data_IF_433294541120
#
_entry.id   IF_433294541120
#
_cell.length_a   1.000
_cell.length_b   1.000
_cell.length_c   1.000
_cell.angle_alpha   90.00
_cell.angle_beta   90.00
_cell.angle_gamma   90.00
#
_symmetry.space_group_name_H-M   'P 1'
#
loop_
_entity.id
_entity.type
_entity.pdbx_description
1 polymer ?
#
# COMPACT_ATOMS: atom_id res chain seq x y z
N UNK A 1 31.48 -46.74 25.96
CA UNK A 1 29.68 -46.54 26.14
C UNK A 1 30.02 -46.56 27.76
N UNK A 2 30.61 -47.05 28.29
CA UNK A 2 30.47 -47.49 29.97
C UNK A 2 29.64 -46.52 30.81
N UNK A 3 30.04 -44.92 30.81
CA UNK A 3 30.43 -43.67 31.31
C UNK A 3 29.29 -43.24 31.22
N UNK A 4 28.40 -43.08 30.39
CA UNK A 4 26.86 -42.91 30.30
C UNK A 4 25.94 -43.19 31.26
N UNK A 5 26.05 -44.46 31.91
CA UNK A 5 25.33 -45.25 32.99
C UNK A 5 25.63 -44.49 34.65
N UNK A 6 26.30 -44.20 35.19
CA UNK A 6 26.20 -43.68 36.36
C UNK A 6 25.51 -42.18 36.15
N UNK A 7 25.50 -41.63 34.93
CA UNK A 7 25.36 -40.23 35.17
C UNK A 7 23.11 -39.80 34.62
N UNK A 8 22.89 -41.29 34.06
CA UNK A 8 21.80 -41.56 34.03
C UNK A 8 20.99 -42.11 35.50
N UNK A 9 21.33 -42.58 35.86
CA UNK A 9 21.32 -43.63 37.17
C UNK A 9 20.81 -42.22 37.90
N UNK A 10 22.10 -41.34 38.41
CA UNK A 10 22.13 -40.01 39.26
C UNK A 10 20.67 -39.25 39.27
N UNK A 11 20.46 -39.06 37.68
CA UNK A 11 19.69 -38.18 37.38
C UNK A 11 18.30 -38.55 37.71
N UNK A 12 18.01 -39.69 37.16
CA UNK A 12 16.49 -40.48 37.85
C UNK A 12 16.50 -40.82 38.86
N UNK A 13 17.95 -41.07 40.01
CA UNK A 13 17.02 -41.27 41.36
C UNK A 13 17.12 -39.88 42.23
N UNK A 14 18.02 -38.60 41.72
CA UNK A 14 17.61 -37.37 42.40
C UNK A 14 16.14 -36.81 41.94
N UNK A 15 15.88 -36.91 40.67
CA UNK A 15 14.16 -37.16 40.22
C UNK A 15 12.98 -37.68 41.28
N UNK A 16 13.16 -38.88 41.54
CA UNK A 16 12.77 -39.72 42.42
C UNK A 16 12.27 -39.62 43.99
N UNK A 17 13.61 -39.38 44.58
CA UNK A 17 13.86 -38.94 45.96
C UNK A 17 13.15 -37.76 46.79
N UNK A 18 12.16 -36.95 46.05
CA UNK A 18 11.44 -35.86 46.60
C UNK A 18 10.09 -36.47 47.41
N UNK A 19 9.21 -37.43 46.15
CA UNK A 19 8.10 -37.74 45.66
C UNK A 19 7.94 -38.74 46.78
N UNK A 20 9.13 -40.19 46.82
CA UNK A 20 8.63 -41.11 47.48
C UNK A 20 8.58 -39.89 48.95
N UNK A 21 9.33 -39.23 49.21
CA UNK A 21 9.42 -38.12 50.63
C UNK A 21 7.85 -37.44 49.88
N UNK A 22 7.58 -36.78 49.27
CA UNK A 22 6.18 -36.06 49.48
C UNK A 22 5.19 -37.09 49.84
N UNK A 23 4.53 -38.26 49.09
CA UNK A 23 4.09 -38.94 49.39
C UNK A 23 4.21 -39.08 51.04
N UNK A 24 4.87 -39.78 51.06
CA UNK A 24 4.70 -39.98 52.68
C UNK A 24 4.54 -38.75 53.87
N UNK A 25 4.32 -37.77 53.78
CA UNK A 25 4.45 -36.51 54.10
C UNK A 25 2.89 -35.67 53.77
N UNK A 26 2.28 -36.47 52.77
CA UNK A 26 0.79 -35.95 52.73
C UNK A 26 1.04 -34.56 51.06
N UNK A 27 2.11 -33.90 50.74
CA UNK A 27 2.04 -33.00 50.23
C UNK A 27 1.38 -33.04 49.27
N UNK A 28 0.64 -31.47 48.79
CA UNK A 28 0.08 -31.10 47.24
C UNK A 28 0.61 -31.82 46.18
N UNK A 29 0.59 -32.42 45.37
CA UNK A 29 0.87 -33.02 44.17
C UNK A 29 1.77 -32.28 43.53
N UNK A 30 0.79 -31.00 42.90
CA UNK A 30 1.54 -30.28 42.74
C UNK A 30 3.05 -29.23 43.30
N UNK A 31 3.00 -29.16 44.26
CA UNK A 31 4.27 -28.75 45.18
C UNK A 31 5.54 -30.01 44.75
N UNK A 32 5.62 -31.13 44.91
CA UNK A 32 6.54 -32.11 44.52
C UNK A 32 6.33 -31.93 43.02
N UNK A 33 5.26 -32.30 41.98
CA UNK A 33 5.64 -31.80 40.59
C UNK A 33 6.76 -31.04 40.44
N UNK A 34 6.48 -29.92 40.35
CA UNK A 34 7.49 -28.87 40.65
C UNK A 34 8.80 -28.88 41.10
N UNK A 35 8.96 -29.82 42.78
CA UNK A 35 10.29 -29.91 43.02
C UNK A 35 10.93 -31.06 42.30
N UNK A 36 10.31 -31.68 41.78
CA UNK A 36 11.28 -33.13 40.53
C UNK A 36 11.52 -32.31 39.28
N UNK A 37 10.77 -31.79 38.90
CA UNK A 37 11.40 -30.88 37.92
C UNK A 37 12.74 -29.95 38.44
N UNK A 38 12.31 -29.31 38.94
CA UNK A 38 13.64 -28.13 39.31
C UNK A 38 14.91 -29.38 39.95
N UNK A 39 14.14 -30.44 40.72
CA UNK A 39 15.95 -31.34 40.92
C UNK A 39 16.28 -31.73 39.42
N UNK A 40 15.48 -32.53 38.56
CA UNK A 40 15.87 -32.98 37.55
C UNK A 40 16.57 -31.89 36.75
N UNK A 41 15.86 -30.71 36.39
CA UNK A 41 16.68 -29.56 35.58
C UNK A 41 17.83 -29.28 35.88
N UNK A 42 18.13 -28.57 37.47
CA UNK A 42 19.10 -28.98 38.18
C UNK A 42 20.11 -29.32 38.01
N UNK A 43 19.86 -30.85 38.00
CA UNK A 43 20.97 -31.70 38.16
C UNK A 43 21.51 -31.98 36.80
N UNK A 44 20.38 -31.66 35.64
CA UNK A 44 20.82 -32.22 34.23
C UNK A 44 22.23 -30.64 33.72
N UNK A 45 21.47 -29.40 34.11
CA UNK A 45 22.76 -28.24 34.16
C UNK A 45 24.00 -28.71 34.68
N UNK A 46 23.87 -29.07 36.24
CA UNK A 46 25.34 -30.00 36.38
C UNK A 46 25.55 -30.62 35.80
N UNK A 47 24.79 -31.45 35.04
CA UNK A 47 25.76 -32.74 34.53
C UNK A 47 26.59 -31.87 32.92
N UNK A 48 25.51 -30.94 32.82
CA UNK A 48 26.29 -30.05 31.35
C UNK A 48 27.28 -29.13 31.50
N UNK A 49 27.81 -28.82 32.83
CA UNK A 49 28.68 -27.62 33.52
C UNK A 49 29.44 -28.57 33.28
N UNK A 50 29.48 -30.02 34.50
CA UNK A 50 31.03 -30.40 34.63
C UNK A 50 31.36 -31.50 33.78
N UNK A 51 30.49 -31.89 32.56
CA UNK A 51 30.96 -32.05 31.16
C UNK A 51 31.48 -30.85 30.23
N UNK A 52 31.02 -29.40 30.37
CA UNK A 52 32.05 -28.61 30.23
C UNK A 52 33.41 -28.26 30.73
N UNK A 53 33.28 -28.43 32.05
CA UNK A 53 34.51 -28.71 33.25
C UNK A 53 35.41 -29.53 32.37
N UNK A 54 35.07 -30.06 31.42
CA UNK A 54 36.09 -31.36 31.05
C UNK A 54 37.09 -30.32 30.14
N UNK A 55 37.30 -29.18 30.28
CA UNK A 55 38.54 -28.42 30.32
C UNK A 55 39.27 -28.54 30.70
N UNK A 56 40.64 -29.18 30.16
CA UNK A 56 42.10 -29.35 31.53
C UNK A 56 41.91 -28.57 32.31
N UNK A 57 42.82 -28.99 33.71
CA UNK A 57 43.31 -28.40 34.54
C UNK A 57 44.31 -28.25 34.06
N UNK A 58 44.82 -26.91 33.83
CA UNK A 58 46.88 -26.42 33.27
C UNK A 58 47.00 -27.25 33.33
N UNK A 59 47.98 -28.32 32.80
CA UNK A 59 49.13 -29.39 33.08
C UNK A 59 50.32 -28.29 33.61
N UNK A 60 50.85 -28.53 34.79
CA UNK A 60 52.69 -28.28 34.93
C UNK A 60 53.07 -28.48 33.61
N UNK A 61 54.08 -27.14 33.02
CA UNK A 61 54.82 -27.43 31.84
C UNK A 61 55.74 -28.59 32.05
N UNK A 62 55.49 -29.64 31.74
CA UNK A 62 57.14 -30.44 31.18
C UNK A 62 56.68 -29.82 29.45
N UNK A 63 58.16 -29.72 29.14
CA UNK A 63 58.28 -29.36 27.69
C UNK A 63 58.48 -30.64 27.00
N UNK A 64 56.71 -30.82 26.31
CA UNK A 64 56.27 -31.21 25.26
C UNK A 64 56.88 -31.04 23.94
N UNK A 65 57.47 -32.06 23.16
CA UNK A 65 58.23 -31.94 21.68
C UNK A 65 56.92 -31.33 21.05
N UNK A 66 57.76 -30.22 19.96
CA UNK A 66 56.81 -29.38 19.53
C UNK A 66 56.03 -29.90 18.30
N UNK A 67 54.58 -30.34 18.71
CA UNK A 67 54.31 -31.26 17.78
C UNK A 67 53.91 -30.31 16.43
N UNK A 68 53.77 -30.67 15.26
CA UNK A 68 53.98 -30.00 13.76
C UNK A 68 52.85 -29.03 13.76
N UNK A 69 53.21 -27.75 13.48
CA UNK A 69 52.49 -26.61 13.01
C UNK A 69 51.65 -26.76 11.96
N UNK A 70 50.30 -26.50 12.83
CA UNK A 70 48.89 -26.84 11.53
C UNK A 70 49.13 -25.87 10.49
N UNK A 71 49.16 -26.04 8.96
CA UNK A 71 49.43 -24.81 8.12
C UNK A 71 48.56 -23.79 7.88
N UNK A 72 49.36 -22.73 8.11
CA UNK A 72 48.78 -21.31 8.34
C UNK A 72 47.62 -21.54 7.60
N UNK A 73 46.54 -20.78 8.01
CA UNK A 73 45.14 -20.82 6.62
C UNK A 73 45.48 -19.89 5.81
N UNK A 74 45.03 -20.22 4.42
CA UNK A 74 45.52 -19.26 3.42
C UNK A 74 44.49 -18.12 3.72
N UNK A 75 45.41 -16.84 3.34
CA UNK A 75 44.42 -15.86 3.01
C UNK A 75 43.25 -15.78 2.04
N UNK A 76 42.35 -15.19 2.80
CA UNK A 76 41.54 -14.71 1.70
C UNK A 76 41.67 -13.98 0.25
N UNK A 77 41.26 -14.21 -1.32
CA UNK A 77 41.71 -13.48 -1.81
C UNK A 77 39.87 -12.36 -2.53
N UNK A 78 40.53 -11.46 -2.99
CA UNK A 78 39.11 -10.70 -2.94
C UNK A 78 38.56 -10.88 -4.89
N UNK A 79 37.90 -10.28 -5.36
CA UNK A 79 37.17 -10.75 -6.64
C UNK A 79 35.95 -10.26 -6.85
N UNK A 80 35.91 -9.15 -8.08
CA UNK A 80 34.41 -8.79 -7.60
C UNK A 80 33.65 -9.35 -9.08
N UNK A 81 31.86 -9.47 -8.61
CA UNK A 81 31.27 -9.80 -9.78
C UNK A 81 30.12 -8.44 -10.47
N UNK A 82 30.31 -8.22 -11.67
CA UNK A 82 29.86 -6.78 -12.16
C UNK A 82 28.65 -7.10 -12.85
N UNK A 83 27.42 -7.06 -12.48
CA UNK A 83 26.03 -7.28 -13.29
C UNK A 83 25.68 -8.42 -14.51
N UNK A 84 26.30 -9.80 -13.41
CA UNK A 84 25.49 -10.48 -13.75
C UNK A 84 24.24 -10.87 -14.00
N UNK A 85 23.32 -11.32 -14.61
CA UNK A 85 22.04 -11.64 -14.74
C UNK A 85 21.82 -13.05 -14.47
N UNK A 86 20.73 -12.45 -13.64
CA UNK A 86 20.26 -14.24 -12.44
C UNK A 86 18.74 -13.80 -12.88
N UNK A 87 17.97 -15.00 -13.33
CA UNK A 87 16.74 -14.69 -14.04
C UNK A 87 15.69 -14.70 -12.32
N UNK A 88 14.47 -14.33 -12.55
CA UNK A 88 13.64 -13.86 -11.81
C UNK A 88 12.78 -14.66 -11.87
N UNK A 89 11.49 -15.00 -11.18
CA UNK A 89 10.33 -15.60 -10.77
C UNK A 89 9.50 -15.44 -12.11
N UNK A 90 9.51 -13.82 -13.63
CA UNK A 90 8.67 -13.82 -14.20
C UNK A 90 10.12 -13.67 -15.44
N UNK A 91 9.12 -14.25 -16.45
CA UNK A 91 9.86 -14.95 -17.78
C UNK A 91 9.80 -12.95 -18.48
N UNK A 92 11.19 -13.14 -18.74
CA UNK A 92 12.10 -12.09 -19.43
C UNK A 92 12.40 -10.84 -18.75
N UNK A 93 12.65 -10.90 -17.09
CA UNK A 93 12.70 -9.97 -16.04
C UNK A 93 14.14 -10.86 -15.38
N UNK A 94 15.42 -10.37 -16.12
CA UNK A 94 16.74 -10.88 -15.30
C UNK A 94 16.94 -9.92 -14.09
N UNK A 95 17.30 -9.84 -12.82
CA UNK A 95 18.13 -9.38 -11.69
C UNK A 95 19.20 -8.83 -12.07
N UNK A 96 20.38 -7.60 -12.38
CA UNK A 96 21.11 -7.39 -12.27
C UNK A 96 22.58 -7.45 -10.86
N UNK A 97 23.07 -8.45 -10.35
CA UNK A 97 23.52 -8.85 -9.40
C UNK A 97 25.39 -8.36 -9.58
N UNK A 98 25.78 -7.42 -8.34
CA UNK A 98 26.91 -7.45 -8.41
C UNK A 98 27.43 -7.71 -6.97
N UNK A 99 28.58 -8.06 -7.00
CA UNK A 99 29.23 -7.92 -5.40
C UNK A 99 30.77 -7.94 -5.35
N UNK A 100 31.11 -7.83 -3.87
CA UNK A 100 32.61 -8.24 -3.55
C UNK A 100 32.91 -9.78 -3.01
N UNK A 101 33.11 -10.56 -3.81
CA UNK A 101 33.79 -12.29 -3.57
C UNK A 101 34.93 -12.33 -2.89
N UNK A 102 34.80 -12.70 -1.91
CA UNK A 102 36.10 -13.10 -0.66
C UNK A 102 36.34 -14.71 -1.26
N UNK A 103 37.38 -15.18 -1.44
CA UNK A 103 37.58 -16.67 -1.45
C UNK A 103 38.61 -17.08 -1.33
N UNK A 104 39.30 -18.44 -0.58
CA UNK A 104 40.58 -19.11 -0.76
C UNK A 104 40.59 -21.22 -1.31
N UNK A 105 41.03 -21.66 -1.49
CA UNK A 105 41.46 -22.31 -1.25
C UNK A 105 40.64 -23.31 -0.53
N UNK A 106 40.13 -24.39 -0.85
CA UNK A 106 39.56 -25.25 0.47
C UNK A 106 40.36 -26.02 1.68
N UNK A 107 39.80 -25.80 2.26
CA UNK A 107 40.94 -27.01 3.22
C UNK A 107 40.89 -28.26 3.08
N UNK A 108 41.89 -29.32 3.09
CA UNK A 108 41.82 -30.30 3.10
C UNK A 108 42.40 -30.65 1.27
N UNK A 109 42.53 -29.66 0.32
CA UNK A 109 42.89 -29.39 -0.75
C UNK A 109 43.83 -28.42 -0.94
N UNK A 110 44.93 -28.62 -0.32
CA UNK A 110 45.61 -26.94 -0.24
C UNK A 110 46.95 -27.66 -1.36
N UNK A 111 47.42 -29.13 -1.43
CA UNK A 111 48.31 -29.32 -2.37
C UNK A 111 47.92 -29.12 -3.36
N UNK A 112 46.62 -28.60 -3.99
CA UNK A 112 45.54 -27.99 -5.42
C UNK A 112 45.45 -26.54 -5.00
N UNK A 113 46.18 -25.78 -4.33
CA UNK A 113 46.11 -24.49 -4.50
C UNK A 113 46.16 -24.07 -5.61
N UNK A 114 46.89 -24.46 -6.59
CA UNK A 114 47.12 -23.92 -7.96
C UNK A 114 46.03 -24.46 -8.78
N UNK A 115 45.19 -24.97 -8.55
CA UNK A 115 43.57 -25.06 -9.20
C UNK A 115 42.76 -23.92 -8.71
N UNK A 116 42.25 -24.14 -7.39
CA UNK A 116 41.62 -22.88 -6.90
C UNK A 116 41.88 -21.28 -7.78
N UNK A 117 40.67 -21.07 -8.03
CA UNK A 117 40.07 -20.14 -9.47
C UNK A 117 39.41 -18.89 -8.69
N UNK A 118 39.43 -17.96 -9.06
CA UNK A 118 38.96 -16.39 -9.16
C UNK A 118 37.73 -17.13 -10.13
N UNK A 119 37.46 -17.42 -11.07
CA UNK A 119 36.45 -18.21 -12.17
C UNK A 119 35.58 -19.42 -11.43
N UNK A 120 35.64 -19.74 -10.39
CA UNK A 120 35.51 -21.48 -9.96
C UNK A 120 34.45 -20.36 -8.29
N UNK A 121 35.00 -19.75 -8.10
CA UNK A 121 34.24 -18.66 -6.41
C UNK A 121 33.26 -17.78 -7.39
N UNK A 122 33.59 -17.26 -8.35
CA UNK A 122 32.70 -15.97 -9.23
C UNK A 122 31.23 -17.01 -9.50
N UNK A 123 31.58 -17.87 -10.53
CA UNK A 123 30.98 -19.51 -10.75
C UNK A 123 29.78 -19.97 -9.58
N UNK A 124 30.79 -20.14 -8.42
CA UNK A 124 30.00 -20.60 -7.43
C UNK A 124 29.03 -19.59 -6.35
N UNK A 125 29.19 -18.56 -6.35
CA UNK A 125 28.96 -17.46 -6.25
C UNK A 125 27.55 -17.27 -6.93
N UNK A 126 27.56 -17.03 -8.41
CA UNK A 126 26.24 -16.64 -9.15
C UNK A 126 25.22 -17.81 -8.81
N UNK A 127 25.76 -19.28 -9.25
CA UNK A 127 25.35 -20.15 -9.36
C UNK A 127 24.16 -19.95 -7.81
N UNK A 128 24.95 -20.05 -6.87
CA UNK A 128 23.91 -19.75 -5.32
C UNK A 128 23.18 -18.79 -5.64
N UNK A 129 23.10 -17.20 -6.21
CA UNK A 129 22.61 -16.90 -6.18
C UNK A 129 21.22 -16.46 -6.83
N UNK A 130 21.35 -17.07 -8.15
CA UNK A 130 20.40 -17.99 -8.91
C UNK A 130 19.61 -18.51 -8.05
N UNK A 131 19.93 -19.83 -7.37
CA UNK A 131 19.23 -20.74 -6.73
C UNK A 131 18.29 -19.86 -5.66
N UNK A 132 18.79 -18.77 -5.16
CA UNK A 132 17.99 -18.04 -4.11
C UNK A 132 17.02 -17.25 -5.29
N UNK A 133 17.15 -16.01 -5.99
CA UNK A 133 16.29 -15.30 -6.58
C UNK A 133 15.36 -15.85 -7.89
N UNK A 134 15.80 -16.93 -8.19
CA UNK A 134 14.79 -17.91 -9.15
C UNK A 134 13.32 -17.75 -8.75
N UNK A 135 13.04 -17.47 -7.33
CA UNK A 135 11.75 -17.34 -6.90
C UNK A 135 11.09 -16.18 -6.48
N UNK A 136 11.74 -15.31 -6.47
CA UNK A 136 11.28 -14.02 -6.44
C UNK A 136 10.77 -12.91 -7.40
N UNK A 137 9.73 -12.56 -6.85
CA UNK A 137 9.26 -11.86 -7.94
C UNK A 137 10.07 -10.44 -8.35
N UNK A 138 10.35 -9.63 -9.85
CA UNK A 138 10.65 -8.62 -9.96
C UNK A 138 11.08 -7.06 -9.11
N UNK A 139 9.62 -7.13 -9.13
CA UNK A 139 8.84 -5.84 -8.31
C UNK A 139 9.43 -6.15 -6.40
N UNK A 140 10.30 -6.93 -6.31
CA UNK A 140 10.14 -6.92 -5.40
C UNK A 140 12.47 -7.24 -4.74
N UNK A 141 12.86 -6.76 -5.72
CA UNK A 141 14.46 -6.85 -6.07
C UNK A 141 15.25 -6.00 -4.31
N UNK A 142 14.32 -5.29 -3.60
CA UNK A 142 15.17 -4.56 -2.29
C UNK A 142 14.60 -5.41 -1.56
N UNK A 143 13.82 -6.75 -1.36
CA UNK A 143 13.65 -7.78 -0.87
C UNK A 143 14.82 -9.26 -1.07
N UNK A 144 14.93 -9.13 -2.13
CA UNK A 144 15.74 -10.37 -3.06
C UNK A 144 17.33 -10.03 -2.43
N UNK A 145 17.69 -8.52 -2.22
CA UNK A 145 18.44 -8.39 -1.77
C UNK A 145 19.38 -8.58 -0.62
N UNK A 146 18.25 -8.72 0.28
CA UNK A 146 18.26 -8.77 1.66
C UNK A 146 18.26 -10.27 1.97
N UNK A 147 18.16 -11.21 1.02
CA UNK A 147 17.63 -12.90 0.97
C UNK A 147 19.26 -13.32 0.42
N UNK A 148 19.78 -12.18 -0.39
CA UNK A 148 21.16 -12.75 -1.27
C UNK A 148 22.06 -12.24 0.24
N UNK A 149 22.10 -11.24 0.84
CA UNK A 149 23.07 -11.12 1.75
C UNK A 149 22.64 -12.10 2.90
N UNK A 150 21.90 -12.31 3.30
CA UNK A 150 21.94 -13.64 4.52
C UNK A 150 22.73 -14.67 4.31
N UNK A 151 22.25 -15.28 3.22
CA UNK A 151 22.88 -16.67 2.24
C UNK A 151 23.65 -16.66 1.34
N UNK A 152 24.59 -15.51 1.52
CA UNK A 152 26.15 -15.22 1.10
C UNK A 152 27.03 -14.68 1.63
N UNK A 153 26.96 -14.11 2.84
CA UNK A 153 27.12 -13.67 4.02
C UNK A 153 28.31 -14.30 4.70
N UNK A 154 27.92 -16.00 4.60
CA UNK A 154 28.40 -16.91 5.31
C UNK A 154 29.49 -17.58 4.10
N UNK A 155 30.43 -17.89 4.80
CA UNK A 155 31.15 -18.82 4.40
C UNK A 155 30.82 -20.60 3.76
N UNK A 156 30.77 -20.48 2.19
CA UNK A 156 30.51 -21.92 1.73
C UNK A 156 31.51 -22.31 0.98
N UNK A 157 31.37 -23.70 0.91
CA UNK A 157 32.61 -24.53 -0.81
C UNK A 157 31.52 -24.52 -1.84
N UNK A 158 32.38 -24.81 -2.47
CA UNK A 158 32.36 -25.07 -4.01
C UNK A 158 31.88 -26.08 -4.40
N UNK A 159 30.70 -26.54 -5.53
CA UNK A 159 30.19 -27.81 -5.59
C UNK A 159 31.57 -29.09 -5.96
N UNK A 160 32.41 -28.34 -6.26
CA UNK A 160 33.70 -29.65 -6.58
C UNK A 160 34.82 -29.28 -4.89
N UNK A 161 34.75 -28.92 -4.09
CA UNK A 161 35.22 -28.89 -2.92
C UNK A 161 36.36 -28.35 -2.92
N UNK A 162 36.97 -27.03 -4.02
CA UNK A 162 38.23 -26.90 -3.89
C UNK A 162 37.97 -25.24 -3.70
N UNK A 163 37.25 -24.71 -3.66
CA UNK A 163 37.10 -22.95 -2.76
C UNK A 163 35.78 -23.05 -2.02
N UNK A 164 36.54 -22.44 -1.04
CA UNK A 164 35.38 -21.90 0.08
C UNK A 164 35.19 -20.15 -0.30
N UNK A 165 34.19 -19.69 -0.40
CA UNK A 165 33.89 -18.38 -0.53
C UNK A 165 32.54 -17.64 0.20
N UNK A 166 32.60 -16.50 0.58
CA UNK A 166 31.92 -15.11 1.04
C UNK A 166 31.65 -14.19 -0.16
N UNK A 167 30.72 -13.88 0.57
CA UNK A 167 30.03 -12.61 -0.51
C UNK A 167 30.14 -10.86 0.67
N UNK A 168 30.11 -9.87 0.40
CA UNK A 168 29.82 -8.86 0.80
C UNK A 168 29.37 -7.68 -0.65
N UNK A 169 29.08 -6.48 0.25
CA UNK A 169 28.52 -5.47 -0.97
C UNK A 169 27.57 -5.76 -1.98
N UNK A 170 26.24 -7.07 -1.18
CA UNK A 170 25.86 -7.79 -2.55
C UNK A 170 24.76 -5.73 -2.84
N UNK A 171 24.91 -6.39 -4.21
CA UNK A 171 23.47 -5.62 -5.43
C UNK A 171 22.87 -5.91 -6.15
N UNK A 172 21.61 -6.15 -6.18
CA UNK A 172 20.83 -6.97 -6.77
C UNK A 172 19.60 -5.62 -6.99
N UNK A 173 19.80 -5.44 -8.59
CA UNK A 173 19.02 -4.31 -9.27
C UNK A 173 18.10 -5.13 -10.75
N UNK A 174 17.42 -4.31 -11.66
CA UNK A 174 16.20 -4.82 -12.61
C UNK A 174 17.30 -3.67 -13.85
N UNK A 175 17.17 -3.78 -14.85
CA UNK A 175 16.89 -3.10 -15.60
C UNK A 175 16.17 -1.71 -15.42
N UNK A 176 16.44 -0.26 -15.74
CA UNK A 176 15.59 0.78 -15.56
C UNK A 176 14.27 0.87 -16.10
N UNK A 177 14.64 0.15 -17.57
CA UNK A 177 13.05 -0.29 -18.42
C UNK A 177 12.19 -0.87 -17.90
N UNK A 178 12.73 -2.31 -17.63
CA UNK A 178 12.00 -3.35 -16.73
C UNK A 178 11.09 -3.04 -15.71
N UNK A 179 11.80 -2.72 -14.84
CA UNK A 179 11.35 -1.68 -13.56
C UNK A 179 10.16 -0.92 -13.67
N UNK A 180 10.50 0.24 -15.14
CA UNK A 180 9.64 0.84 -15.01
C UNK A 180 7.89 0.45 -15.75
N UNK A 181 8.40 -1.04 -16.73
CA UNK A 181 7.74 -1.19 -17.03
C UNK A 181 6.36 -2.06 -15.79
N UNK A 182 7.28 -2.73 -14.56
CA UNK A 182 6.54 -3.35 -13.77
C UNK A 182 5.51 -2.17 -12.78
N UNK A 183 6.18 -0.96 -12.56
CA UNK A 183 5.70 -0.14 -12.42
C UNK A 183 4.44 -0.06 -12.81
N UNK A 184 4.61 0.27 -14.35
CA UNK A 184 3.32 1.05 -15.25
C UNK A 184 2.17 -0.92 -15.27
N UNK A 185 2.90 -1.35 -15.17
CA UNK A 185 1.75 -2.98 -14.44
C UNK A 185 0.96 -3.05 -13.76
N UNK A 186 1.62 -2.46 -12.77
CA UNK A 186 1.04 -2.47 -11.27
C UNK A 186 0.57 -1.34 -11.13
N UNK A 187 0.63 -0.24 -11.34
CA UNK A 187 -0.28 0.72 -11.55
C UNK A 187 -1.58 0.69 -12.36
N UNK A 188 -1.66 0.01 -13.68
CA UNK A 188 -2.70 0.08 -14.58
C UNK A 188 -3.49 -0.99 -13.68
N UNK A 189 -2.97 -1.80 -13.11
CA UNK A 189 -3.60 -2.70 -12.24
C UNK A 189 -4.86 -2.33 -11.01
N UNK A 190 -4.00 -1.51 -10.05
CA UNK A 190 -4.90 -0.90 -9.12
C UNK A 190 -6.21 -0.18 -9.96
N UNK A 191 -5.52 0.52 -11.17
CA UNK A 191 -6.61 1.38 -12.16
C UNK A 191 -7.72 0.56 -12.53
N UNK A 192 -7.50 -0.88 -13.07
CA UNK A 192 -8.27 -1.47 -13.30
C UNK A 192 -9.18 -2.14 -11.92
N UNK A 193 -9.33 -2.42 -11.11
CA UNK A 193 -9.65 -2.66 -9.60
C UNK A 193 -10.41 -1.73 -9.05
N UNK A 194 -9.59 -0.90 -8.94
CA UNK A 194 -10.66 0.60 -9.32
C UNK A 194 -12.07 0.98 -9.49
N UNK A 195 -11.67 0.91 -11.39
CA UNK A 195 -12.70 1.05 -12.29
C UNK A 195 -13.76 0.09 -11.90
N UNK A 196 -12.99 -1.36 -11.99
CA UNK A 196 -14.47 -2.66 -11.96
C UNK A 196 -15.50 -2.10 -10.28
N UNK A 197 -14.58 -1.31 -9.39
CA UNK A 197 -15.05 -1.24 -8.29
C UNK A 197 -16.50 -0.10 -8.28
N UNK A 198 -15.59 0.57 -8.74
CA UNK A 198 -16.49 1.84 -9.23
C UNK A 198 -18.27 1.40 -9.78
N UNK A 199 -17.59 0.91 -10.98
CA UNK A 199 -18.43 0.35 -11.83
C UNK A 199 -19.89 -0.53 -12.01
N UNK A 200 -19.56 -1.41 -10.12
CA UNK A 200 -19.77 -2.56 -9.42
C UNK A 200 -20.65 -1.86 -8.48
N UNK A 201 -20.51 -0.24 -7.86
CA UNK A 201 -21.05 0.59 -7.03
C UNK A 201 -22.13 0.99 -7.83
N UNK A 202 -21.77 1.41 -8.50
CA UNK A 202 -22.76 2.54 -9.85
C UNK A 202 -24.12 1.31 -10.11
N UNK A 203 -23.50 0.14 -10.63
CA UNK A 203 -24.78 -1.31 -10.91
C UNK A 203 -25.49 -1.44 -9.56
N UNK A 204 -24.90 -1.33 -8.61
CA UNK A 204 -25.46 -1.82 -7.35
C UNK A 204 -26.29 -0.53 -6.86
N UNK A 205 -25.85 0.38 -7.01
CA UNK A 205 -26.99 1.54 -6.93
C UNK A 205 -27.91 2.27 -7.75
N UNK A 206 -27.41 1.44 -9.04
CA UNK A 206 -29.32 1.76 -10.04
C UNK A 206 -29.97 0.15 -9.73
N UNK A 207 -29.49 -0.82 -9.34
CA UNK A 207 -30.26 -2.03 -9.30
C UNK A 207 -31.09 -1.72 -8.12
N UNK A 208 -30.32 -0.99 -6.17
CA UNK A 208 -31.09 -0.68 -5.40
C UNK A 208 -32.33 -0.04 -5.47
N UNK A 209 -32.02 1.12 -6.45
CA UNK A 209 -32.83 2.30 -6.91
C UNK A 209 -34.00 2.18 -7.48
N UNK A 210 -33.95 0.70 -8.60
CA UNK A 210 -34.74 0.65 -9.51
C UNK A 210 -35.18 -0.74 -8.48
N UNK A 211 -35.38 -2.06 -7.72
CA UNK A 211 -35.58 -2.95 -7.63
C UNK A 211 -36.34 -2.53 -6.42
N UNK A 212 -35.39 -2.16 -5.43
CA UNK A 212 -35.60 -2.10 -3.93
C UNK A 212 -36.64 -0.82 -3.18
N UNK A 213 -36.19 0.41 -3.91
CA UNK A 213 -36.62 1.99 -3.52
C UNK A 213 -37.54 2.14 -4.87
N UNK A 214 -38.03 2.50 -6.11
CA UNK A 214 -38.53 2.52 -6.78
C UNK A 214 -39.98 1.31 -7.41
N UNK A 215 -39.35 0.55 -6.58
CA UNK A 215 -40.12 -0.41 -7.29
C UNK A 215 -41.77 -0.18 -6.95
N UNK A 216 -42.20 0.64 -6.44
CA UNK A 216 -43.89 0.74 -6.06
C UNK A 216 -43.28 2.30 -5.53
N UNK A 217 -44.68 3.47 -5.66
CA UNK A 217 -44.69 4.73 -4.95
C UNK A 217 -44.48 4.40 -3.23
N UNK A 218 -45.06 3.14 -2.77
CA UNK A 218 -44.96 2.97 -1.49
C UNK A 218 -43.59 2.67 -0.84
N UNK A 219 -42.48 1.98 -1.18
CA UNK A 219 -41.07 1.72 -1.39
C UNK A 219 -40.86 2.72 -1.43
N UNK A 220 -40.69 3.78 -2.75
CA UNK A 220 -40.25 5.05 -2.56
C UNK A 220 -40.81 6.30 -1.39
N UNK A 221 -41.96 6.08 -0.81
CA UNK A 221 -42.63 6.76 0.80
C UNK A 221 -41.55 6.09 1.45
N UNK A 222 -41.54 5.06 1.76
CA UNK A 222 -40.72 4.51 2.77
C UNK A 222 -39.40 4.94 3.05
N UNK A 223 -38.61 4.88 1.64
CA UNK A 223 -37.13 5.30 1.04
C UNK A 223 -37.05 6.42 1.73
N UNK A 224 -38.21 6.93 1.63
CA UNK A 224 -37.72 9.04 1.93
C UNK A 224 -38.42 9.23 3.14
N UNK A 225 -39.23 8.58 3.72
CA UNK A 225 -39.02 9.27 5.21
C UNK A 225 -38.05 7.91 6.00
N UNK A 226 -37.03 7.09 5.49
CA UNK A 226 -36.44 6.79 6.01
C UNK A 226 -34.97 7.49 5.87
N UNK A 227 -35.23 8.77 5.41
CA UNK A 227 -34.54 9.55 5.16
C UNK A 227 -34.27 10.70 6.10
N UNK A 228 -35.87 11.38 6.52
CA UNK A 228 -36.41 12.67 6.88
C UNK A 228 -37.58 12.19 7.65
N UNK A 229 -37.23 11.45 8.57
CA UNK A 229 -37.92 10.38 9.50
C UNK A 229 -39.38 11.38 10.24
N UNK A 230 -38.77 12.65 10.44
CA UNK A 230 -39.78 14.18 11.34
C UNK A 230 -40.52 14.90 9.93
N UNK A 231 -40.94 14.28 8.52
CA UNK A 231 -40.97 15.26 7.75
C UNK A 231 -42.05 14.44 7.11
N UNK A 232 -43.11 14.20 7.82
CA UNK A 232 -44.44 13.12 7.82
C UNK A 232 -45.24 13.68 7.15
N UNK A 233 -46.03 15.23 7.20
CA UNK A 233 -46.93 16.07 6.23
C UNK A 233 -45.74 16.00 4.69
N UNK A 234 -44.87 16.35 4.61
CA UNK A 234 -43.82 16.24 3.48
C UNK A 234 -44.14 14.89 2.88
N UNK A 235 -44.35 13.91 3.67
CA UNK A 235 -43.58 12.95 2.87
C UNK A 235 -44.89 12.46 2.18
N UNK A 236 -46.24 12.72 2.25
CA UNK A 236 -47.55 12.64 1.91
C UNK A 236 -47.86 13.73 0.86
N UNK A 237 -47.02 14.81 1.05
CA UNK A 237 -47.41 16.11 -0.32
C UNK A 237 -46.16 15.66 -1.33
N UNK A 238 -45.28 14.81 -1.01
CA UNK A 238 -44.21 13.88 -2.07
C UNK A 238 -44.85 12.08 -2.00
N UNK A 239 -45.86 11.96 -2.24
CA UNK A 239 -46.69 10.81 -3.12
C UNK A 239 -46.68 10.63 -4.78
N UNK A 240 -47.35 12.29 -4.82
CA UNK A 240 -47.79 12.24 -6.06
C UNK A 240 -46.29 12.01 -7.23
N UNK A 241 -45.24 13.34 -6.60
CA UNK A 241 -43.92 13.25 -7.15
C UNK A 241 -43.32 11.55 -7.40
N UNK A 242 -43.08 10.92 -5.86
CA UNK A 242 -42.54 9.67 -5.75
C UNK A 242 -43.09 8.41 -6.75
N UNK A 243 -44.87 8.68 -7.07
CA UNK A 243 -45.34 7.72 -8.14
C UNK A 243 -45.16 7.95 -9.72
N UNK A 244 -44.61 9.17 -9.83
CA UNK A 244 -44.05 9.52 -11.33
C UNK A 244 -43.05 9.15 -11.40
N UNK A 245 -41.77 9.51 -10.51
CA UNK A 245 -40.92 8.59 -11.06
C UNK A 245 -40.18 7.43 -10.59
N UNK A 246 -41.05 6.73 -9.46
CA UNK A 246 -41.54 5.33 -9.85
C UNK A 246 -42.04 4.83 -10.79
N UNK A 247 -43.27 5.22 -11.65
CA UNK A 247 -43.76 4.86 -13.32
C UNK A 247 -42.61 4.81 -14.02
N UNK A 248 -42.19 6.37 -14.05
CA UNK A 248 -40.84 6.85 -14.89
C UNK A 248 -39.41 5.40 -14.97
N UNK A 249 -39.26 4.75 -13.60
CA UNK A 249 -38.06 4.60 -13.78
C UNK A 249 -38.40 2.93 -13.97
N UNK A 250 -39.37 2.32 -14.86
CA UNK A 250 -39.89 1.13 -15.06
C UNK A 250 -40.48 1.34 -16.80
N UNK A 251 -40.67 2.53 -16.87
CA UNK A 251 -41.23 2.72 -18.29
C UNK A 251 -43.02 2.48 -17.88
N UNK A 252 -43.00 2.56 -17.04
CA UNK A 252 -44.98 2.12 -16.59
C UNK A 252 -45.42 3.64 -16.49
N UNK A 253 -46.95 3.07 -17.15
CA UNK A 253 -48.06 4.70 -16.63
C UNK A 253 -48.33 4.71 -14.86
N UNK A 254 -48.17 6.04 -14.44
CA UNK A 254 -48.62 6.43 -13.33
C UNK A 254 -50.14 5.13 -12.88
N UNK A 255 -50.49 4.19 -11.66
CA UNK A 255 -50.82 4.02 -11.33
C UNK A 255 -52.45 4.87 -11.22
N UNK A 256 -53.37 4.31 -11.60
CA UNK A 256 -54.11 5.12 -11.53
C UNK A 256 -55.40 5.41 -10.47
N UNK A 257 -54.70 4.84 -8.92
CA UNK A 257 -54.84 5.42 -7.39
C UNK A 257 -53.78 6.49 -7.33
N UNK A 258 -53.01 6.80 -8.00
CA UNK A 258 -51.73 8.02 -7.89
C UNK A 258 -52.45 9.33 -9.12
N UNK A 259 -52.90 9.07 -10.08
CA UNK A 259 -53.48 10.21 -10.96
C UNK A 259 -53.71 11.24 -10.34
N UNK A 260 -54.80 11.22 -9.76
CA UNK A 260 -55.25 12.20 -9.03
C UNK A 260 -54.86 13.45 -8.23
N UNK A 261 -53.21 12.81 -8.05
CA UNK A 261 -51.68 13.55 -6.86
C UNK A 261 -51.28 13.93 -8.00
N UNK A 262 -51.06 13.91 -9.66
CA UNK A 262 -50.17 14.47 -10.38
C UNK A 262 -50.71 15.79 -10.92
N UNK A 263 -50.06 16.78 -10.27
CA UNK A 263 -49.97 18.45 -10.69
C UNK A 263 -49.69 18.52 -12.09
N UNK A 264 -50.85 18.97 -13.07
CA UNK A 264 -50.35 18.77 -14.23
C UNK A 264 -48.98 19.98 -14.94
N UNK A 265 -48.44 19.25 -15.95
CA UNK A 265 -46.91 20.13 -15.88
C UNK A 265 -47.32 21.83 -16.30
N UNK A 266 -46.65 22.79 -15.94
CA UNK A 266 -47.03 23.70 -16.19
C UNK A 266 -46.14 24.46 -17.18
N UNK A 267 -47.41 23.93 -18.33
CA UNK A 267 -46.72 24.41 -19.69
C UNK A 267 -47.71 24.31 -20.61
N UNK A 268 -48.25 23.09 -20.67
CA UNK A 268 -49.53 22.26 -21.01
C UNK A 268 -50.60 23.36 -21.10
N UNK A 269 -50.58 24.86 -21.53
CA UNK A 269 -51.96 25.60 -21.15
C UNK A 269 -51.34 26.95 -21.77
N UNK A 270 -50.99 26.56 -22.74
CA UNK A 270 -51.35 27.85 -23.75
C UNK A 270 -51.92 26.92 -25.52
N UNK A 271 -52.68 27.54 -26.40
CA UNK A 271 -52.88 27.15 -27.93
C UNK A 271 -54.09 26.29 -27.73
N UNK A 272 -55.56 26.70 -27.08
CA UNK A 272 -56.39 26.15 -27.25
C UNK A 272 -58.02 27.24 -27.37
N UNK A 273 -57.72 28.47 -28.51
CA UNK A 273 -58.31 29.66 -28.82
C UNK A 273 -58.50 29.88 -30.47
N UNK A 274 -59.05 29.92 -31.46
CA UNK A 274 -59.60 29.91 -32.64
C UNK A 274 -58.45 29.74 -33.56
N UNK A 275 -58.94 28.83 -34.41
CA UNK A 275 -59.16 28.46 -35.69
C UNK A 275 -58.05 29.68 -36.97
N UNK A 276 -57.10 28.86 -37.58
CA UNK A 276 -56.74 30.10 -38.98
C UNK A 276 -55.12 28.77 -39.18
N UNK A 277 -54.73 28.17 -40.25
CA UNK A 277 -53.17 27.61 -40.66
C UNK A 277 -52.90 28.74 -41.15
N UNK A 278 -51.58 29.25 -41.01
CA UNK A 278 -51.07 30.22 -41.31
C UNK A 278 -50.17 30.05 -41.84
N UNK A 279 -49.22 29.32 -42.69
CA UNK A 279 -48.13 28.66 -43.19
C UNK A 279 -48.30 29.19 -45.00
N UNK A 280 -48.39 30.70 -44.67
CA UNK A 280 -48.05 31.49 -46.38
C UNK A 280 -47.60 33.17 -45.56
N UNK A 281 -46.57 33.27 -46.28
CA UNK A 281 -45.73 34.55 -46.78
C UNK A 281 -44.96 35.22 -45.70
N UNK A 282 -43.75 34.43 -44.98
CA UNK A 282 -42.47 35.57 -44.76
C UNK A 282 -41.17 34.84 -45.03
N UNK A 283 -40.78 34.74 -46.50
CA UNK A 283 -38.99 34.34 -46.26
C UNK A 283 -38.23 36.07 -45.90
N UNK A 284 -38.19 35.95 -44.52
CA UNK A 284 -36.96 36.58 -44.30
C UNK A 284 -35.68 36.17 -44.03
N UNK A 285 -34.76 36.35 -45.98
CA UNK A 285 -33.20 35.91 -45.83
C UNK A 285 -32.45 36.82 -44.93
N UNK A 286 -32.11 36.38 -43.67
CA UNK A 286 -31.02 37.27 -43.09
C UNK A 286 -30.65 36.43 -41.72
N UNK A 287 -28.61 35.70 -41.80
CA UNK A 287 -28.37 36.00 -40.58
C UNK A 287 -28.72 34.31 -39.90
N UNK A 288 -28.04 33.25 -40.23
CA UNK A 288 -28.20 32.14 -39.57
C UNK A 288 -27.29 32.77 -37.87
N UNK A 289 -27.76 32.43 -37.03
CA UNK A 289 -27.52 32.81 -35.48
C UNK A 289 -26.47 31.45 -35.45
N UNK A 290 -25.20 31.61 -36.02
CA UNK A 290 -24.09 30.59 -35.43
C UNK A 290 -23.57 31.19 -34.00
N UNK A 291 -23.01 30.38 -33.60
CA UNK A 291 -22.66 30.75 -31.93
C UNK A 291 -23.68 30.52 -30.83
N UNK A 292 -23.50 29.85 -30.21
CA UNK A 292 -24.05 29.96 -28.33
C UNK A 292 -22.94 31.35 -28.12
N UNK A 293 -23.66 32.11 -27.16
CA UNK A 293 -23.11 33.57 -26.56
C UNK A 293 -21.94 32.68 -25.44
N UNK A 294 -21.08 32.47 -26.15
CA UNK A 294 -19.72 31.79 -25.17
C UNK A 294 -19.36 32.95 -24.06
N UNK A 295 -19.61 32.53 -23.27
CA UNK A 295 -19.46 33.44 -21.70
C UNK A 295 -17.89 33.33 -21.37
N UNK A 296 -17.46 34.60 -21.36
CA UNK A 296 -16.00 34.63 -21.29
C UNK A 296 -15.45 33.70 -20.17
N UNK A 297 -14.09 33.65 -19.81
CA UNK A 297 -13.33 32.85 -19.14
C UNK A 297 -13.54 33.81 -17.71
N UNK A 298 -13.00 35.27 -18.13
CA UNK A 298 -13.09 36.76 -17.24
C UNK A 298 -14.75 36.29 -17.12
N UNK A 299 -15.39 36.68 -17.06
CA UNK A 299 -17.18 36.63 -16.87
C UNK A 299 -17.40 34.95 -15.89
N UNK A 300 -17.29 34.10 -15.99
CA UNK A 300 -16.93 33.05 -14.90
C UNK A 300 -16.41 33.23 -13.99
N UNK A 301 -15.27 33.53 -13.68
CA UNK A 301 -14.64 33.88 -13.17
C UNK A 301 -14.84 35.25 -11.87
N UNK A 302 -15.46 36.17 -12.87
CA UNK A 302 -16.18 37.03 -11.83
C UNK A 302 -17.62 36.74 -11.13
N UNK A 303 -18.61 35.95 -11.88
CA UNK A 303 -19.44 35.45 -10.96
C UNK A 303 -19.57 34.31 -10.49
N UNK A 304 -17.97 33.67 -10.57
CA UNK A 304 -17.62 32.56 -9.18
C UNK A 304 -16.91 33.95 -8.11
N UNK A 305 -15.61 34.47 -8.15
CA UNK A 305 -15.80 35.47 -6.91
C UNK A 305 -16.96 36.51 -6.13
N UNK A 306 -17.90 36.99 -6.86
CA UNK A 306 -19.23 37.24 -6.68
C UNK A 306 -20.10 36.60 -6.18
N UNK A 307 -20.10 34.81 -5.70
CA UNK A 307 -20.85 33.85 -5.62
C UNK A 307 -20.16 33.54 -4.46
N UNK A 308 -19.01 33.56 -4.29
CA UNK A 308 -18.02 33.63 -3.40
C UNK A 308 -18.38 34.77 -1.88
N UNK A 309 -18.41 35.72 -2.18
CA UNK A 309 -18.58 36.84 -2.02
C UNK A 309 -17.68 37.85 -1.64
N UNK A 310 -16.71 37.44 -2.26
CA UNK A 310 -15.45 38.33 -2.53
C UNK A 310 -15.61 39.86 -3.60
N UNK A 311 -15.43 40.50 -3.15
CA UNK A 311 -15.80 42.18 -3.72
C UNK A 311 -14.17 42.74 -4.55
N UNK A 312 -14.41 43.55 -5.62
CA UNK A 312 -13.32 44.39 -6.08
C UNK A 312 -12.62 45.21 -5.35
N UNK A 313 -13.24 45.52 -3.65
CA UNK A 313 -12.44 46.56 -2.86
C UNK A 313 -12.33 45.72 -2.00
N UNK A 314 -11.47 44.29 -2.07
CA UNK A 314 -10.77 42.89 -1.42
C UNK A 314 -9.70 42.57 -1.52
N UNK A 315 -8.10 42.99 -0.58
CA UNK A 315 -7.57 42.38 -1.59
C UNK A 315 -7.44 41.26 -1.77
N UNK A 316 -8.61 39.84 -0.87
CA UNK A 316 -8.52 38.63 -1.40
C UNK A 316 -8.72 38.36 -3.26
N UNK A 317 -9.85 39.69 -3.34
CA UNK A 317 -10.31 39.48 -4.33
C UNK A 317 -8.91 39.14 -5.33
N UNK A 318 -8.39 40.55 -5.60
CA UNK A 318 -6.70 40.80 -5.88
C UNK A 318 -5.93 39.85 -6.09
N UNK A 319 -6.03 39.28 -5.00
CA UNK A 319 -4.85 38.19 -4.94
C UNK A 319 -5.40 36.58 -5.68
N UNK A 320 -7.06 36.34 -5.70
CA UNK A 320 -7.87 35.46 -6.11
C UNK A 320 -7.30 35.45 -7.70
N UNK A 321 -7.44 36.99 -8.02
CA UNK A 321 -7.51 36.84 -9.53
C UNK A 321 -6.16 37.14 -10.07
N UNK A 322 -5.24 37.50 -9.20
CA UNK A 322 -3.73 37.11 -9.76
C UNK A 322 -3.22 35.26 -9.76
N UNK A 323 -3.48 35.08 -8.80
CA UNK A 323 -3.49 33.04 -8.59
C UNK A 323 -4.50 32.48 -10.03
N UNK A 324 -5.05 33.00 -10.33
CA UNK A 324 -5.90 32.51 -11.07
C UNK A 324 -5.05 32.23 -12.43
N UNK A 325 -4.90 33.56 -12.84
CA UNK A 325 -4.06 34.37 -13.95
C UNK A 325 -2.26 33.40 -13.85
N UNK A 326 -1.52 33.49 -12.89
CA UNK A 326 -0.16 32.55 -12.36
C UNK A 326 -0.78 31.06 -12.74
N UNK A 327 -1.61 30.91 -12.52
CA UNK A 327 -2.22 29.26 -12.43
C UNK A 327 -2.53 28.85 -13.92
N UNK A 328 -3.43 29.73 -14.50
CA UNK A 328 -3.04 29.45 -16.18
C UNK A 328 -2.15 29.70 -17.20
N UNK A 329 -0.98 30.57 -16.69
CA UNK A 329 0.37 30.55 -17.12
C UNK A 329 0.93 29.33 -17.19
N UNK A 330 1.09 28.81 -15.59
CA UNK A 330 1.67 27.90 -15.58
C UNK A 330 1.76 26.35 -16.34
N UNK A 331 0.25 26.47 -16.14
CA UNK A 331 -0.62 25.28 -17.15
C UNK A 331 -0.52 25.51 -19.01
N UNK A 332 0.40 26.80 -19.34
CA UNK A 332 -0.06 27.02 -20.42
C UNK A 332 -0.72 27.51 -21.12
N UNK A 333 -1.65 27.85 -20.28
CA UNK A 333 -3.10 28.31 -21.18
C UNK A 333 -3.17 29.89 -21.22
N UNK A 334 -2.27 30.16 -21.81
CA UNK A 334 -2.03 31.76 -22.07
C UNK A 334 -2.81 32.85 -22.51
N UNK A 335 -4.21 32.13 -23.28
CA UNK A 335 -5.09 32.81 -23.58
C UNK A 335 -6.06 33.16 -23.20
N UNK A 336 -5.95 32.17 -22.05
CA UNK A 336 -7.61 32.64 -20.70
C UNK A 336 -6.52 33.33 -19.74
N UNK A 337 -5.58 33.32 -19.62
CA UNK A 337 -4.63 34.16 -18.46
C UNK A 337 -4.42 35.81 -18.67
N UNK A 338 -4.70 35.61 -19.84
CA UNK A 338 -4.43 37.10 -20.74
C UNK A 338 -5.98 37.82 -21.23
N UNK A 339 -6.61 37.12 -21.23
CA UNK A 339 -8.15 37.23 -21.31
C UNK A 339 -8.65 37.72 -19.89
N UNK A 340 -8.22 37.13 -18.56
CA UNK A 340 -8.43 37.86 -17.02
C UNK A 340 -7.43 39.06 -16.82
N UNK A 341 -6.46 39.26 -17.44
CA UNK A 341 -5.68 40.26 -17.26
C UNK A 341 -6.25 41.45 -17.85
N UNK A 342 -6.77 41.47 -19.11
CA UNK A 342 -7.35 42.20 -19.87
C UNK A 342 -8.67 43.54 -19.25
N UNK A 343 -9.72 42.36 -18.47
CA UNK A 343 -10.85 42.24 -17.75
C UNK A 343 -10.64 43.08 -16.21
N UNK A 344 -9.82 42.38 -15.67
CA UNK A 344 -9.30 42.80 -14.33
C UNK A 344 -8.19 43.68 -13.95
N UNK A 345 -7.12 43.82 -15.02
CA UNK A 345 -6.03 44.98 -14.77
C UNK A 345 -6.16 45.92 -15.83
N UNK A 346 -7.47 46.67 -15.82
CA UNK A 346 -7.02 47.87 -16.70
C UNK A 346 -6.11 48.64 -17.08
N UNK A 347 -5.29 48.69 -17.85
CA UNK A 347 -3.99 49.54 -18.43
C UNK A 347 -3.73 51.07 -18.00
N UNK A 348 -3.70 51.57 -16.97
CA UNK A 348 -3.39 52.75 -16.86
C UNK A 348 -2.49 53.19 -18.13
N UNK A 349 -3.09 54.02 -18.74
CA UNK A 349 -2.33 54.25 -19.85
C UNK A 349 -0.90 55.47 -19.99
N UNK A 350 0.03 55.07 -20.90
CA UNK A 350 0.91 55.85 -21.68
C UNK A 350 1.35 57.49 -20.88
N UNK A 351 2.34 57.48 -19.96
CA UNK A 351 3.15 58.24 -19.34
C UNK A 351 4.55 58.22 -19.92
N UNK A 352 5.18 58.43 -21.37
CA UNK A 352 6.70 58.32 -21.36
C UNK A 352 7.49 59.23 -21.08
N UNK A 353 8.18 58.53 -20.10
CA UNK A 353 9.36 59.68 -19.20
C UNK A 353 10.75 59.06 -19.04
N UNK A 354 11.65 59.79 -19.38
CA UNK A 354 13.06 59.77 -19.55
C UNK A 354 13.91 59.22 -18.27
N UNK A 355 14.22 58.05 -18.59
CA UNK A 355 15.94 57.81 -18.23
C UNK A 355 16.63 58.28 -16.99
N UNK A 356 17.62 57.28 -16.74
CA UNK A 356 18.63 57.64 -15.57
C UNK A 356 18.19 57.31 -14.21
N UNK A 357 19.38 56.33 -13.46
CA UNK A 357 20.31 56.32 -13.90
C UNK A 357 21.34 54.67 -13.09
N UNK A 358 22.44 54.38 -12.83
CA UNK A 358 23.04 53.63 -12.63
C UNK A 358 23.75 53.40 -10.92
N UNK A 359 23.26 52.33 -10.17
CA UNK A 359 24.11 51.56 -9.07
C UNK A 359 23.44 50.49 -8.83
N UNK A 360 24.23 49.08 -8.85
CA UNK A 360 25.17 48.68 -8.65
C UNK A 360 24.66 48.49 -6.39
N UNK A 361 23.85 47.35 -6.02
CA UNK A 361 24.32 46.53 -5.02
C UNK A 361 24.66 44.91 -4.85
N UNK A 362 25.40 44.41 -4.13
CA UNK A 362 25.13 42.76 -4.26
C UNK A 362 25.01 42.41 -2.84
N UNK A 363 24.56 41.44 -2.74
CA UNK A 363 24.58 40.36 -1.49
C UNK A 363 23.35 40.42 -0.83
N UNK A 364 22.28 39.58 -0.99
CA UNK A 364 21.93 38.24 0.00
C UNK A 364 21.26 37.53 -0.21
N UNK A 365 22.16 36.20 -0.35
CA UNK A 365 21.46 35.08 0.69
C UNK A 365 20.24 34.56 0.23
N UNK A 366 20.01 33.22 -0.32
CA UNK A 366 19.99 31.80 0.01
C UNK A 366 18.89 31.89 1.26
N UNK A 367 17.85 32.08 0.75
CA UNK A 367 16.50 31.36 1.26
C UNK A 367 16.68 29.96 0.84
N UNK A 368 16.24 28.82 1.81
CA UNK A 368 15.80 28.86 2.88
C UNK A 368 14.70 28.18 2.85
N UNK A 369 14.49 26.22 2.24
CA UNK A 369 13.14 25.66 2.37
C UNK A 369 12.81 25.77 3.52
N UNK A 370 10.94 26.38 3.57
CA UNK A 370 10.40 25.89 4.86
C UNK A 370 10.38 24.32 5.06
N UNK A 371 10.38 24.17 6.38
CA UNK A 371 10.02 23.51 6.89
C UNK A 371 8.92 22.62 6.33
N UNK A 372 8.12 21.11 5.76
CA UNK A 372 7.06 20.85 5.95
C UNK A 372 6.69 20.72 7.92
N UNK A 373 6.36 21.46 8.26
CA UNK A 373 5.40 21.25 9.47
C UNK A 373 4.24 20.87 9.55
N UNK A 374 4.39 19.45 10.67
CA UNK A 374 3.02 18.25 10.43
C UNK A 374 1.79 18.65 11.16
N UNK A 375 0.88 19.31 10.25
CA UNK A 375 -0.38 19.27 11.28
C UNK A 375 -1.41 18.73 9.62
N UNK A 376 -1.51 17.22 10.09
CA UNK A 376 -2.99 16.64 8.83
C UNK A 376 -4.06 17.42 9.19
N UNK A 377 -5.48 18.16 8.38
CA UNK A 377 -6.51 18.31 8.49
C UNK A 377 -7.62 17.05 8.71
N UNK A 378 -7.68 17.60 10.23
CA UNK A 378 -8.87 16.63 10.61
C UNK A 378 -10.41 16.29 9.89
N UNK A 379 -10.55 15.68 8.77
CA UNK A 379 -11.42 14.99 8.13
C UNK A 379 -11.73 13.51 7.73
N UNK A 380 -11.56 12.59 9.00
CA UNK A 380 -12.08 11.40 8.74
C UNK A 380 -13.45 11.05 8.61
N UNK A 381 -13.88 10.37 7.66
CA UNK A 381 -14.94 9.66 7.28
C UNK A 381 -14.80 8.26 7.26
N UNK A 382 -14.95 7.51 8.18
CA UNK A 382 -14.82 5.57 7.87
C UNK A 382 -16.32 5.88 8.50
N UNK A 383 -17.37 4.91 7.76
CA UNK A 383 -18.54 4.51 8.01
C UNK A 383 -18.98 3.34 7.04
N UNK A 384 -17.91 2.13 6.85
CA UNK A 384 -17.59 0.94 6.17
C UNK A 384 -18.61 0.08 7.14
N UNK A 385 -20.04 -0.02 6.54
CA UNK A 385 -20.70 -1.11 7.99
C UNK A 385 -19.86 -2.56 7.77
N UNK A 386 -19.83 -2.99 8.61
CA UNK A 386 -19.17 -4.54 8.98
C UNK A 386 -20.68 -5.71 9.21
N UNK A 387 -20.38 -6.34 7.64
CA UNK A 387 -21.09 -7.50 7.80
C UNK A 387 -21.22 -8.41 8.99
N UNK A 388 -22.31 -8.25 9.07
CA UNK A 388 -22.90 -9.15 10.34
C UNK A 388 -22.53 -11.24 10.06
N UNK A 389 -21.70 -11.38 10.82
CA UNK A 389 -21.37 -13.18 10.27
C UNK A 389 -22.67 -13.76 11.27
N UNK A 390 -23.25 -14.96 10.69
CA UNK A 390 -24.73 -15.24 11.61
C UNK A 390 -23.56 -16.39 12.45
N UNK A 391 -24.01 -16.74 13.28
CA UNK A 391 -23.93 -17.35 14.81
C UNK A 391 -24.73 -19.06 13.78
N UNK A 392 -23.58 -20.03 13.77
CA UNK A 392 -23.73 -21.72 13.50
C UNK A 392 -24.43 -21.95 14.69
N UNK A 393 -25.71 -22.87 15.39
CA UNK A 393 -26.16 -23.55 16.63
C UNK A 393 -25.00 -24.10 17.59
N UNK A 394 -24.52 -24.16 18.79
CA UNK A 394 -24.01 -24.80 19.69
C UNK A 394 -24.64 -26.31 19.39
N UNK A 395 -23.80 -27.06 19.28
CA UNK A 395 -23.74 -29.12 19.38
C UNK A 395 -24.42 -29.43 20.33
N UNK A 396 -25.36 -30.25 20.58
CA UNK A 396 -25.46 -30.75 21.84
C UNK A 396 -24.84 -31.14 23.11
N UNK A 397 -24.36 -30.78 23.74
CA UNK A 397 -23.97 -31.83 25.63
C UNK A 397 -24.70 -33.00 25.33
N UNK A 398 -24.09 -34.17 24.74
CA UNK A 398 -24.61 -35.81 25.32
C UNK A 398 -23.99 -35.82 26.60
N UNK A 399 -23.91 -36.01 27.85
CA UNK A 399 -23.79 -37.52 28.63
C UNK A 399 -24.70 -37.36 29.62
N UNK A 400 -24.97 -38.44 30.10
CA UNK A 400 -25.45 -39.20 31.68
C UNK A 400 -26.62 -38.34 32.11
N UNK A 401 -27.69 -38.75 32.06
CA UNK A 401 -28.07 -39.15 33.89
C UNK A 401 -29.10 -40.51 33.36
N UNK A 402 -28.92 -41.71 34.05
CA UNK A 402 -29.52 -42.89 33.78
C UNK A 402 -30.53 -43.17 35.43
N UNK A 403 -31.63 -43.89 35.25
CA UNK A 403 -32.11 -44.78 36.05
C UNK A 403 -33.93 -45.43 35.52
N UNK A 404 -33.87 -46.69 35.94
CA UNK A 404 -35.05 -47.50 35.87
C UNK A 404 -35.69 -48.05 34.21
#
# INVERSE_FOLDING_TARGET
MRDRFPGLLFVTVCGLAPATLGSLLDWSPLLWGFMSMVTVSGSLLLMLALRSSGREPAQLNEPEEPQPSEPPEQPYQETQVSEAALPSARDGYDFLFSATVWWRAAPGHADWSGIASPALAVSAVVNRASAVVRHEDPARASFARYLLEGELGLPFTDRSGRVEAMVADVTLTLAPADLDRLRKLSDLRKDEEVWEHERQHERSKRQYLGEDVLKSTGSAVVWWLARHEEEIEKAVAMIGPLAQVSAAAKDEEVPDLFRHLLVPPVGARTGATVGGPPWEGSVHENGMPDREEEVSIAERLRLLLAAVGLKPDMDAYTVMVHRAMVTLEAEGLDEAAEEIRREFLPTDGDEPGESSDASDNRDRTRWGTPMYDDTAPPYFWDTSPTPHRPESPLGEDLDDQAEY
#
